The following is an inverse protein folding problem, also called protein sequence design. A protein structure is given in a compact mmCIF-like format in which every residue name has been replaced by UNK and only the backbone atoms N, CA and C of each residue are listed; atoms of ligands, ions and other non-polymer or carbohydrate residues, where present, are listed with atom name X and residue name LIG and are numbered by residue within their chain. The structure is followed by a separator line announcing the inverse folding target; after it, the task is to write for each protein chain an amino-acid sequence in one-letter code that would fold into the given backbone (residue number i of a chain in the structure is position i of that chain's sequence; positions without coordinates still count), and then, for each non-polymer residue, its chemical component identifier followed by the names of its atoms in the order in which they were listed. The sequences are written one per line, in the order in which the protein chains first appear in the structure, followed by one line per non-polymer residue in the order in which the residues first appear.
data_IF_568115760349
#
_entry.id   IF_568115760349
#
_cell.length_a   1.000
_cell.length_b   1.000
_cell.length_c   1.000
_cell.angle_alpha   90.00
_cell.angle_beta   90.00
_cell.angle_gamma   90.00
#
_symmetry.space_group_name_H-M   'P 1'
#
loop_
_entity.id
_entity.type
_entity.pdbx_description
1 polymer ?
#
# COMPACT_ATOMS: atom_id res chain seq x y z
N UNK A 1 5.86 -9.70 -9.81
CA UNK A 1 5.41 -8.20 -10.75
C UNK A 1 4.63 -8.78 -11.24
N UNK A 2 4.29 -9.37 -11.91
CA UNK A 2 3.04 -9.32 -13.34
C UNK A 2 1.62 -9.56 -12.40
N UNK A 3 1.39 -10.24 -11.06
CA UNK A 3 0.44 -10.16 -10.24
C UNK A 3 -0.19 -8.76 -10.05
N UNK A 4 0.77 -8.18 -9.64
CA UNK A 4 0.87 -6.67 -8.89
C UNK A 4 0.45 -6.18 -9.98
N UNK A 5 0.82 -6.44 -11.54
CA UNK A 5 0.11 -5.08 -12.32
C UNK A 5 -0.58 -5.71 -12.53
N UNK A 6 -1.30 -6.77 -12.56
CA UNK A 6 -2.43 -7.43 -12.86
C UNK A 6 -3.57 -7.28 -11.61
N UNK A 7 -3.19 -6.84 -10.73
CA UNK A 7 -4.10 -6.31 -9.19
C UNK A 7 -4.11 -4.86 -9.50
N UNK A 8 -3.70 -3.81 -9.98
CA UNK A 8 -3.14 -2.66 -9.94
C UNK A 8 -4.20 -2.65 -11.15
N UNK A 9 -4.15 -3.57 -12.94
CA UNK A 9 -5.27 -3.31 -13.49
C UNK A 9 -6.53 -3.30 -13.31
N UNK A 10 -6.69 -4.64 -12.82
CA UNK A 10 -8.41 -4.61 -11.96
C UNK A 10 -8.84 -3.67 -11.63
N UNK A 11 -7.55 -2.95 -10.48
CA UNK A 11 -8.63 -1.79 -9.51
C UNK A 11 -8.69 -1.09 -10.56
N UNK A 12 -7.89 -0.41 -11.60
CA UNK A 12 -8.44 0.69 -12.83
C UNK A 12 -9.47 0.42 -13.34
N UNK A 13 -9.72 -0.82 -13.53
CA UNK A 13 -11.00 -1.13 -14.46
C UNK A 13 -12.07 -1.12 -13.41
N UNK A 14 -11.75 -1.27 -12.36
CA UNK A 14 -13.13 -1.23 -11.08
C UNK A 14 -13.73 -2.40 -10.62
N UNK A 15 -12.37 -3.22 -11.21
CA UNK A 15 -12.98 -4.81 -10.58
C UNK A 15 -12.52 -5.03 -9.10
N UNK A 16 -12.89 -3.97 -7.92
CA UNK A 16 -12.20 -4.42 -6.60
C UNK A 16 -11.80 -5.80 -6.00
N UNK A 17 -13.39 -6.54 -6.15
CA UNK A 17 -13.13 -7.85 -5.80
C UNK A 17 -11.70 -8.89 -6.18
N UNK A 18 -11.49 -8.43 -7.77
CA UNK A 18 -10.54 -9.62 -8.41
C UNK A 18 -9.22 -8.64 -8.30
N UNK A 19 -9.76 -7.40 -8.38
CA UNK A 19 -8.30 -7.34 -7.76
C UNK A 19 -7.60 -7.43 -6.57
N UNK A 20 -8.33 -7.59 -5.63
CA UNK A 20 -7.99 -7.95 -4.24
C UNK A 20 -7.55 -9.71 -3.90
N UNK A 21 -8.26 -10.33 -4.37
CA UNK A 21 -8.06 -11.57 -4.58
C UNK A 21 -6.77 -11.77 -5.54
N UNK A 22 -6.37 -11.35 -6.68
CA UNK A 22 -5.18 -11.04 -7.36
C UNK A 22 -3.96 -10.53 -6.28
N UNK A 23 -4.42 -9.31 -5.46
CA UNK A 23 -3.48 -8.94 -5.29
C UNK A 23 -2.81 -9.40 -3.50
N UNK A 24 -3.83 -10.71 -3.11
CA UNK A 24 -3.33 -11.56 -2.18
C UNK A 24 -2.69 -12.79 -2.64
N UNK A 25 -3.44 -13.01 -4.00
CA UNK A 25 -2.11 -13.70 -4.13
C UNK A 25 -0.96 -13.21 -4.55
N UNK A 26 -0.24 -11.98 -5.28
CA UNK A 26 0.80 -11.47 -4.81
C UNK A 26 1.48 -11.09 -3.48
N UNK A 27 0.84 -10.77 -3.01
CA UNK A 27 1.01 -11.40 -1.30
C UNK A 27 1.74 -12.54 -0.88
N UNK A 28 0.76 -13.35 -1.14
CA UNK A 28 1.33 -14.94 -0.67
C UNK A 28 2.90 -15.16 -1.27
N UNK A 29 2.95 -14.94 -2.84
CA UNK A 29 4.39 -15.00 -3.16
C UNK A 29 5.01 -14.08 -2.74
N UNK A 30 4.95 -12.71 -2.57
CA UNK A 30 6.11 -11.91 -1.75
C UNK A 30 5.72 -10.97 -1.27
N UNK A 31 6.11 -11.02 0.30
CA UNK A 31 5.50 -10.23 1.45
C UNK A 31 5.69 -8.71 1.01
N UNK A 32 7.01 -8.02 -0.20
CA UNK A 32 6.55 -6.99 -0.35
C UNK A 32 6.05 -6.20 -0.69
N UNK A 33 4.33 -6.62 -1.91
CA UNK A 33 3.57 -6.20 -2.05
C UNK A 33 2.68 -5.58 -0.96
N UNK A 34 2.60 -6.34 -0.01
CA UNK A 34 2.17 -5.72 1.05
C UNK A 34 2.18 -4.30 1.47
N UNK A 35 3.58 -3.93 0.95
CA UNK A 35 3.78 -2.62 1.21
C UNK A 35 2.44 -1.32 0.63
N UNK A 36 2.13 -2.11 -0.64
CA UNK A 36 0.75 -1.22 -1.10
C UNK A 36 -0.54 -1.26 -0.29
N UNK A 37 -1.09 -2.28 0.79
CA UNK A 37 -1.59 -2.33 1.24
C UNK A 37 -2.75 -1.24 1.93
N UNK A 38 -2.02 -0.12 2.80
CA UNK A 38 -2.09 0.83 3.67
C UNK A 38 -3.08 1.46 2.21
N UNK A 39 -2.33 2.26 1.10
CA UNK A 39 -2.96 2.84 0.45
C UNK A 39 -4.28 2.35 -0.55
N UNK A 40 -3.93 1.17 -0.66
CA UNK A 40 -5.04 0.29 -1.42
C UNK A 40 -6.15 0.11 -0.16
N UNK A 41 -6.08 0.04 1.09
CA UNK A 41 -7.43 0.36 1.77
C UNK A 41 -8.09 1.49 1.63
N UNK A 42 -7.13 2.39 1.73
CA UNK A 42 -7.96 3.81 1.57
C UNK A 42 -8.68 3.79 0.27
N UNK A 43 -8.21 3.41 -0.68
CA UNK A 43 -9.05 3.41 -2.05
C UNK A 43 -10.09 2.95 -2.33
N UNK A 44 -10.06 1.48 -1.54
CA UNK A 44 -11.05 0.82 -1.39
C UNK A 44 -12.42 1.08 -0.71
N UNK A 45 -11.85 2.00 0.53
CA UNK A 45 -12.93 2.72 1.70
C UNK A 45 -13.22 4.32 0.94
N UNK A 46 -12.69 4.70 -0.31
CA UNK A 46 -13.35 5.61 -1.52
C UNK A 46 -14.50 4.92 -2.21
N UNK A 47 -13.42 3.89 -2.90
CA UNK A 47 -14.46 3.26 -4.29
C UNK A 47 -16.07 2.58 -3.60
N UNK A 48 -15.63 1.67 -2.33
CA UNK A 48 -16.72 0.52 -1.94
C UNK A 48 -17.78 0.90 -1.30
N UNK A 49 -18.74 0.47 -0.66
CA UNK A 49 -19.34 0.26 0.18
C UNK A 49 -18.55 -0.06 1.43
N UNK A 50 -18.95 -0.12 2.61
CA UNK A 50 -18.31 -0.31 3.87
C UNK A 50 -18.65 -2.72 3.80
N UNK A 51 -19.35 -2.97 3.44
CA UNK A 51 -19.92 -4.46 3.01
C UNK A 51 -19.37 -4.90 2.01
N UNK A 52 -18.99 -4.31 1.54
CA UNK A 52 -17.95 -4.42 -0.17
C UNK A 52 -16.41 -4.44 0.32
N UNK A 53 -16.10 -3.80 0.86
CA UNK A 53 -14.64 -3.68 1.64
C UNK A 53 -14.45 -4.87 2.34
N UNK A 54 -15.71 -5.25 3.45
CA UNK A 54 -15.22 -6.17 4.46
C UNK A 54 -15.46 -7.62 3.11
N UNK A 55 -16.02 -7.94 2.41
CA UNK A 55 -16.50 -8.90 1.76
C UNK A 55 -15.56 -9.16 0.99
N UNK A 56 -14.83 -8.19 0.09
CA UNK A 56 -13.76 -7.92 -0.57
C UNK A 56 -12.21 -8.67 0.35
N UNK A 57 -12.28 -8.15 1.70
CA UNK A 57 -11.43 -8.69 2.45
C UNK A 57 -11.49 -10.13 2.78
N UNK A 58 -12.52 -10.19 3.25
CA UNK A 58 -12.74 -11.72 3.39
C UNK A 58 -12.46 -12.84 2.35
N UNK A 59 -13.12 -12.18 1.45
CA UNK A 59 -12.26 -13.45 -0.37
C UNK A 59 -11.08 -13.00 -0.15
N UNK A 60 -10.17 -11.83 0.22
CA UNK A 60 -8.58 -12.08 0.45
C UNK A 60 -7.73 -12.89 1.43
N UNK A 61 -8.49 -13.12 2.30
CA UNK A 61 -8.02 -13.69 3.93
C UNK A 61 -8.21 -15.66 3.27
N UNK A 62 -9.35 -16.03 2.58
CA UNK A 62 -9.64 -17.01 2.32
C UNK A 62 -8.87 -17.19 1.18
N UNK A 63 -8.09 -16.67 0.53
CA UNK A 63 -7.06 -17.09 -0.28
C UNK A 63 -5.84 -17.47 -0.02
N UNK A 64 -5.30 -16.73 1.29
CA UNK A 64 -3.88 -16.49 2.27
C UNK A 64 -4.43 -18.14 2.98
N UNK A 65 -5.55 -18.89 3.24
CA UNK A 65 -5.62 -19.67 4.09
C UNK A 65 -5.56 -21.06 3.16
N UNK A 66 -5.76 -20.71 2.01
CA UNK A 66 -5.53 -21.50 0.80
C UNK A 66 -4.42 -22.04 0.21
N UNK A 67 -3.74 -20.88 0.25
CA UNK A 67 -2.01 -21.36 0.09
C UNK A 67 -1.21 -21.66 1.13
N UNK A 68 -0.48 -22.46 2.06
CA UNK A 68 0.01 -22.56 2.69
C UNK A 68 1.34 -21.89 2.88
N UNK A 69 1.53 -21.03 3.66
CA UNK A 69 2.43 -20.74 4.10
C UNK A 69 4.13 -21.00 3.96
N UNK A 70 4.54 -20.72 2.59
CA UNK A 70 5.55 -20.86 2.24
C UNK A 70 6.59 -20.20 2.55
N UNK A 71 6.22 -19.17 4.02
CA UNK A 71 7.07 -18.43 4.33
C UNK A 71 8.29 -18.86 5.64
N UNK A 72 7.95 -19.52 6.29
CA UNK A 72 8.97 -20.48 7.41
C UNK A 72 10.05 -20.21 7.12
N UNK A 73 10.42 -21.05 5.98
CA UNK A 73 11.98 -21.32 5.66
C UNK A 73 12.64 -20.54 4.84
N UNK A 74 12.61 -19.55 4.12
CA UNK A 74 13.26 -18.81 3.64
C UNK A 74 13.68 -17.77 4.83
N UNK A 75 13.00 -17.27 5.57
CA UNK A 75 13.46 -16.20 6.35
C UNK A 75 14.67 -16.86 7.23
N UNK A 76 15.36 -17.89 7.37
CA UNK A 76 16.42 -17.85 7.92
C UNK A 76 17.47 -18.14 7.35
N UNK A 77 17.23 -18.07 5.71
CA UNK A 77 18.41 -18.50 4.75
C UNK A 77 18.85 -17.45 4.11
N UNK A 78 18.24 -16.32 3.79
CA UNK A 78 18.41 -14.71 3.73
C UNK A 78 19.42 -13.88 4.28
N UNK A 79 19.84 -14.04 5.35
CA UNK A 79 20.87 -12.96 6.05
C UNK A 79 21.72 -12.82 5.44
N UNK A 80 21.73 -12.21 4.04
CA UNK A 80 23.12 -11.20 3.55
C UNK A 80 22.55 -10.58 2.37
N UNK A 81 22.70 -8.97 3.40
CA UNK A 81 22.89 -7.77 2.69
C UNK A 81 21.52 -6.92 2.67
N UNK A 82 21.48 -6.24 3.66
CA UNK A 82 20.31 -5.24 3.42
C UNK A 82 21.11 -4.04 2.91
N UNK A 83 20.54 -3.68 1.77
CA UNK A 83 20.96 -2.51 1.38
C UNK A 83 20.35 -1.14 2.44
N UNK A 84 18.89 -1.03 2.48
CA UNK A 84 19.09 0.14 3.06
C UNK A 84 19.34 0.38 4.34
N UNK A 85 19.64 1.64 4.35
CA UNK A 85 20.53 2.28 5.66
C UNK A 85 21.86 1.40 6.06
N UNK A 86 22.42 1.04 4.82
CA UNK A 86 24.11 0.38 5.54
C UNK A 86 24.87 1.63 5.39
N UNK A 87 24.71 2.73 5.91
CA UNK A 87 25.38 3.72 6.35
C UNK A 87 25.46 3.74 7.53
N UNK A 88 24.05 3.02 8.60
CA UNK A 88 23.84 2.82 10.13
C UNK A 88 24.48 2.29 10.21
N UNK A 89 25.78 2.18 11.80
CA UNK A 89 26.27 1.31 12.34
C UNK A 89 25.43 -0.26 12.87
N UNK A 90 26.30 -1.20 12.55
CA UNK A 90 25.66 -2.11 13.20
C UNK A 90 24.60 -2.23 14.35
N UNK A 91 25.39 -2.05 15.31
CA UNK A 91 24.59 -1.89 16.72
C UNK A 91 23.27 -0.89 16.51
N UNK A 92 23.20 0.15 16.07
CA UNK A 92 21.85 0.72 15.68
C UNK A 92 21.03 0.68 14.80
N UNK A 93 21.60 -0.28 13.83
CA UNK A 93 20.85 -1.09 12.82
C UNK A 93 19.87 -1.84 13.51
N UNK A 94 20.31 -2.68 14.01
CA UNK A 94 19.90 -4.07 14.77
C UNK A 94 19.31 -3.66 15.89
N UNK A 95 19.06 -2.54 16.43
CA UNK A 95 18.42 -1.85 17.81
C UNK A 95 17.08 -2.05 17.98
N UNK A 96 16.11 -2.24 18.92
CA UNK A 96 14.45 -2.31 18.59
C UNK A 96 14.34 -0.61 18.76
N UNK A 97 14.85 0.02 18.95
CA UNK A 97 14.89 1.79 19.45
C UNK A 97 14.63 1.96 17.76
N UNK A 98 15.85 1.68 17.09
CA UNK A 98 15.74 2.03 15.60
C UNK A 98 14.45 1.28 14.24
N UNK A 99 14.18 0.10 14.75
CA UNK A 99 12.97 -0.57 14.29
C UNK A 99 11.62 0.16 14.72
N UNK A 100 11.46 0.31 16.09
CA UNK A 100 10.14 0.71 16.53
C UNK A 100 9.83 2.71 15.61
N UNK A 101 11.52 3.04 15.42
CA UNK A 101 11.45 4.53 15.41
C UNK A 101 11.07 4.48 13.25
N UNK A 102 11.35 3.44 12.37
CA UNK A 102 11.06 3.16 11.00
C UNK A 102 9.79 3.04 11.14
N UNK A 103 8.95 2.16 12.17
CA UNK A 103 7.33 1.92 12.16
C UNK A 103 6.75 3.22 12.32
N UNK A 104 7.52 4.07 13.68
CA UNK A 104 6.82 5.45 13.84
C UNK A 104 6.69 5.90 12.71
N UNK A 105 8.10 6.51 11.97
CA UNK A 105 7.93 7.35 10.84
C UNK A 105 7.50 6.71 9.92
N UNK A 106 6.73 5.51 9.16
CA UNK A 106 6.11 4.69 8.82
C UNK A 106 4.66 4.98 8.84
N UNK A 107 4.23 5.04 9.99
CA UNK A 107 2.45 5.19 10.28
C UNK A 107 2.51 6.81 10.32
N UNK A 108 3.37 7.39 11.02
CA UNK A 108 3.26 9.38 10.74
C UNK A 108 3.14 9.35 8.89
N UNK A 109 4.08 9.13 8.12
CA UNK A 109 4.07 9.52 6.87
C UNK A 109 2.66 9.24 6.34
N UNK A 110 2.37 8.17 6.63
CA UNK A 110 1.04 7.45 5.89
C UNK A 110 -0.10 8.49 6.27
N UNK A 111 -0.33 8.50 7.90
CA UNK A 111 -1.36 9.10 8.20
C UNK A 111 -1.59 10.98 7.89
N UNK A 112 -0.27 11.49 7.73
CA UNK A 112 0.09 12.84 6.44
C UNK A 112 -0.35 12.80 5.78
N UNK A 113 0.11 11.82 4.49
CA UNK A 113 -0.38 11.85 3.22
C UNK A 113 -1.66 11.33 3.11
N UNK A 114 -2.27 10.46 3.61
CA UNK A 114 -3.64 10.40 4.04
C UNK A 114 -4.73 11.25 4.04
N UNK A 115 -3.83 12.18 4.94
CA UNK A 115 -4.69 13.33 5.30
C UNK A 115 -4.80 14.74 4.19
N UNK A 116 -3.57 14.70 4.33
CA UNK A 116 -3.20 15.80 2.97
C UNK A 116 -3.48 15.75 1.71
N UNK A 117 -3.01 14.81 1.55
CA UNK A 117 -3.12 14.44 0.14
C UNK A 117 -4.08 13.70 -0.54
N UNK A 118 -4.54 12.41 -0.04
CA UNK A 118 -5.16 11.67 -0.19
C UNK A 118 -6.76 12.21 0.07
N UNK A 119 -6.94 12.02 1.12
CA UNK A 119 -8.50 12.57 1.34
C UNK A 119 -8.75 14.07 1.53
N UNK A 120 -7.73 14.92 0.77
CA UNK A 120 -8.11 16.63 0.71
C UNK A 120 -9.55 16.90 0.35
N UNK A 121 -9.54 16.61 -1.00
CA UNK A 121 -10.81 16.69 -1.02
C UNK A 121 -12.20 16.13 -0.12
N UNK A 122 -12.16 14.93 0.85
CA UNK A 122 -12.81 15.07 1.55
C UNK A 122 -12.77 15.76 3.38
N UNK A 123 -11.90 16.49 3.11
CA UNK A 123 -12.04 17.28 4.09
C UNK A 123 -10.63 16.91 4.98
N UNK A 124 -9.96 15.21 4.99
CA UNK A 124 -9.06 15.68 5.75
C UNK A 124 -9.56 13.86 6.16
N UNK A 125 -8.53 13.40 6.19
CA UNK A 125 -8.57 11.69 6.60
C UNK A 125 -9.95 11.43 7.65
N UNK A 126 -9.67 11.92 8.72
CA UNK A 126 -10.19 11.62 10.43
C UNK A 126 -12.06 12.49 9.73
N UNK A 127 -12.11 13.27 8.95
CA UNK A 127 -14.05 13.93 8.48
C UNK A 127 -13.85 12.73 7.65
N UNK A 128 -13.33 12.37 6.59
CA UNK A 128 -13.52 10.95 5.94
C UNK A 128 -13.87 9.50 6.84
N UNK A 129 -13.04 8.94 7.36
CA UNK A 129 -13.57 7.78 8.53
C UNK A 129 -14.92 8.07 9.13
N UNK A 130 -14.97 9.28 9.89
CA UNK A 130 -15.71 9.52 10.51
C UNK A 130 -17.35 9.48 10.14
N UNK A 131 -17.33 10.05 8.41
CA UNK A 131 -18.67 10.13 7.87
C UNK A 131 -18.71 8.31 7.07
N UNK A 132 -17.55 7.70 7.09
CA UNK A 132 -17.87 6.39 6.57
C UNK A 132 -18.18 5.32 7.86
N UNK A 133 -17.47 5.94 8.93
CA UNK A 133 -18.49 5.15 10.24
C UNK A 133 -19.73 5.27 10.56
N UNK A 134 -19.84 6.59 10.99
CA UNK A 134 -21.08 6.72 10.68
C UNK A 134 -22.59 6.40 10.07
N UNK A 135 -22.09 6.39 8.61
CA UNK A 135 -22.95 6.02 7.71
C UNK A 135 -22.94 4.23 7.58
N UNK A 136 -22.19 3.55 8.32
CA UNK A 136 -22.52 2.26 8.66
C UNK A 136 -23.31 1.91 9.37
N UNK A 137 -23.92 3.01 10.08
CA UNK A 137 -24.78 2.70 11.34
C UNK A 137 -26.23 3.56 10.64
N UNK A 138 -26.67 3.74 10.18
CA UNK A 138 -27.72 4.21 9.43
C UNK A 138 -27.76 3.99 8.10
N UNK A 139 -29.02 3.03 7.75
CA UNK A 139 -28.82 2.10 6.35
C UNK A 139 -29.94 3.13 5.64
N UNK A 140 -28.91 2.32 4.04
CA UNK A 140 -29.53 2.88 3.45
C UNK A 140 -30.05 4.01 2.35
N UNK A 141 -28.53 5.03 2.02
CA UNK A 141 -28.59 6.13 1.55
C UNK A 141 -27.62 6.70 0.58
N UNK A 142 -27.47 5.59 -0.61
CA UNK A 142 -27.05 5.91 -1.80
C UNK A 142 -25.30 7.03 -1.73
N UNK A 143 -25.10 6.59 -1.44
CA UNK A 143 -23.07 7.05 -1.33
C UNK A 143 -23.01 5.94 -2.45
N UNK A 144 -23.74 6.73 -3.77
CA UNK A 144 -22.84 5.71 -4.92
C UNK A 144 -21.43 5.29 -5.36
N UNK A 145 -20.70 4.78 -6.30
CA UNK A 145 -19.29 4.31 -5.87
C UNK A 145 -19.19 5.57 -6.53
N UNK A 146 -18.06 6.44 -6.08
CA UNK A 146 -17.36 7.38 -6.57
C UNK A 146 -16.63 6.69 -7.30
N UNK A 147 -16.80 7.37 -8.77
CA UNK A 147 -15.45 6.45 -10.10
C UNK A 147 -14.11 7.21 -9.92
N UNK A 148 -13.66 6.98 -9.02
CA UNK A 148 -12.14 7.58 -8.93
C UNK A 148 -11.50 7.72 -9.99
N UNK A 149 -11.02 9.02 -9.94
CA UNK A 149 -9.83 9.00 -10.89
C UNK A 149 -8.58 7.87 -11.30
N UNK A 150 -8.52 7.49 -12.27
CA UNK A 150 -7.34 6.93 -12.46
C UNK A 150 -5.55 7.20 -12.46
N UNK A 151 -5.38 8.39 -12.11
CA UNK A 151 -4.50 8.98 -11.99
C UNK A 151 -4.27 8.86 -10.10
N UNK A 152 -5.39 9.11 -9.56
CA UNK A 152 -5.32 9.22 -8.13
C UNK A 152 -5.28 7.71 -7.75
N UNK A 153 -6.18 6.87 -8.15
CA UNK A 153 -5.59 5.34 -7.69
C UNK A 153 -3.96 4.97 -8.04
N UNK A 154 -3.44 5.33 -9.04
CA UNK A 154 -1.89 5.01 -9.28
C UNK A 154 -0.94 5.75 -8.46
N UNK A 155 -0.82 6.91 -8.52
CA UNK A 155 -0.08 7.79 -7.58
C UNK A 155 -0.68 7.19 -6.22
N UNK A 156 -1.80 6.87 -5.84
CA UNK A 156 -1.84 7.04 -4.17
C UNK A 156 -1.41 5.15 -3.85
N UNK A 157 -1.46 4.51 -4.85
CA UNK A 157 -0.26 3.16 -4.37
C UNK A 157 0.88 3.18 -4.72
N UNK A 158 1.83 4.06 -5.73
CA UNK A 158 2.87 4.10 -5.85
C UNK A 158 3.57 4.76 -4.18
N UNK A 159 2.62 6.33 -4.14
CA UNK A 159 3.18 6.52 -2.92
C UNK A 159 2.95 6.16 -1.47
N UNK A 160 2.07 5.05 -1.31
CA UNK A 160 1.95 4.02 0.20
C UNK A 160 3.27 3.38 -0.32
N UNK A 161 3.46 2.71 -1.42
CA UNK A 161 4.78 1.54 -1.37
C UNK A 161 5.99 2.35 -1.17
N UNK A 162 6.27 3.77 -1.85
CA UNK A 162 7.52 4.37 -2.02
C UNK A 162 7.59 4.92 -0.32
N UNK A 163 6.83 5.28 0.26
CA UNK A 163 6.85 5.50 2.32
C UNK A 163 6.98 3.88 2.41
N UNK A 164 6.64 2.95 2.38
CA UNK A 164 7.11 1.64 2.92
C UNK A 164 8.19 1.66 2.69
N UNK A 165 8.99 1.92 0.89
CA UNK A 165 10.46 1.42 0.86
C UNK A 165 11.26 2.36 1.96
N UNK A 166 10.72 3.84 1.59
CA UNK A 166 12.13 3.92 2.51
C UNK A 166 11.92 3.80 3.82
N UNK A 167 10.82 3.12 5.18
CA UNK A 167 10.71 3.33 5.91
C UNK A 167 10.93 1.88 6.39
N UNK A 168 11.37 1.04 5.22
CA UNK A 168 11.60 -0.41 5.70
C UNK A 168 13.08 -0.54 6.03
N UNK A 169 13.18 -1.25 7.24
CA UNK A 169 14.86 -1.59 7.95
C UNK A 169 15.31 -2.43 6.83
N UNK A 170 15.02 -3.50 6.42
CA UNK A 170 16.19 -4.46 6.01
C UNK A 170 15.19 -4.97 4.03
N UNK A 171 16.36 -4.32 3.73
CA UNK A 171 15.83 -4.58 1.82
C UNK A 171 16.92 -5.01 0.86
N UNK A 172 16.11 -6.23 0.30
CA UNK A 172 17.64 -7.22 -0.53
C UNK A 172 17.33 -6.18 -1.93
N UNK A 173 18.45 -6.20 -3.18
CA UNK A 173 18.23 -5.96 -4.27
C UNK A 173 17.21 -6.01 -4.76
N UNK A 174 17.10 -7.27 -4.67
CA UNK A 174 15.63 -7.93 -5.62
C UNK A 174 14.51 -6.75 -5.50
N UNK A 175 14.33 -6.00 -4.20
CA UNK A 175 12.78 -5.11 -3.91
C UNK A 175 13.30 -3.92 -5.21
N UNK A 176 14.47 -3.09 -5.34
CA UNK A 176 14.77 -2.12 -6.22
C UNK A 176 14.08 -2.28 -7.38
N UNK A 177 14.25 -3.63 -8.18
CA UNK A 177 13.57 -3.82 -9.28
C UNK A 177 12.20 -3.61 -9.32
N UNK A 178 11.24 -3.82 -8.55
CA UNK A 178 10.18 -4.04 -8.68
C UNK A 178 9.25 -2.62 -8.26
N UNK A 179 9.79 -1.69 -7.44
CA UNK A 179 9.97 -0.06 -7.28
C UNK A 179 10.26 0.59 -8.16
N UNK A 180 11.30 0.38 -9.05
CA UNK A 180 11.85 1.47 -9.86
C UNK A 180 11.07 1.59 -10.94
N UNK A 181 9.85 0.86 -11.13
CA UNK A 181 8.68 1.25 -12.40
C UNK A 181 7.52 2.06 -11.68
N UNK A 182 7.55 2.51 -10.63
CA UNK A 182 6.91 3.92 -9.75
C UNK A 182 7.77 4.87 -9.74
N UNK A 183 9.12 4.91 -9.89
CA UNK A 183 9.87 6.19 -9.90
C UNK A 183 9.62 7.22 -10.74
N UNK A 184 9.58 6.84 -12.23
CA UNK A 184 9.37 8.21 -13.14
C UNK A 184 7.84 8.77 -12.71
N UNK A 185 6.96 7.58 -12.34
CA UNK A 185 6.22 8.32 -12.58
C UNK A 185 6.04 9.16 -10.92
N UNK A 186 6.60 9.27 -9.76
CA UNK A 186 6.50 9.75 -9.07
C UNK A 186 7.37 10.76 -8.90
N UNK A 187 8.29 11.06 -9.91
CA UNK A 187 8.78 11.93 -10.18
C UNK A 187 8.25 12.81 -11.41
N UNK A 188 7.92 12.42 -11.91
CA UNK A 188 6.44 13.20 -13.03
C UNK A 188 5.87 14.19 -12.07
N UNK A 189 5.26 13.85 -11.30
CA UNK A 189 4.53 14.42 -10.26
C UNK A 189 4.53 15.53 -9.37
N UNK A 190 6.20 15.38 -9.22
CA UNK A 190 6.56 16.89 -8.07
C UNK A 190 7.01 17.99 -9.42
N UNK A 191 7.02 19.06 -8.18
CA UNK A 191 7.45 20.12 -9.06
C UNK A 191 9.01 20.43 -9.29
N UNK A 192 9.77 19.45 -9.28
CA UNK A 192 11.07 19.31 -9.45
C UNK A 192 11.67 19.55 -10.47
N UNK A 193 12.61 20.36 -10.48
CA UNK A 193 12.96 20.72 -11.99
C UNK A 193 13.49 19.44 -12.64
N UNK A 194 12.45 18.68 -13.97
CA UNK A 194 13.10 18.33 -14.62
C UNK A 194 13.55 18.45 -15.90
N UNK A 195 14.39 17.99 -16.42
CA UNK A 195 15.66 18.73 -17.58
C UNK A 195 14.54 18.41 -19.30
N UNK A 196 13.54 17.51 -19.28
CA UNK A 196 12.48 17.50 -20.00
C UNK A 196 11.18 18.13 -19.73
N UNK A 197 11.43 19.25 -18.75
CA UNK A 197 9.59 19.86 -18.57
C UNK A 197 9.90 21.62 -18.34
#
# INVERSE_FOLDING_TARGET
MTLLHAAMGSILFGWWHLGLIIFSAAVSIKMNVLLYAPSLFILMLKAMSISGVISALAGAALVQEALPASVLILFYILSKGSVNFKFVPEPIFVSKEFAVSLLIAHLVLLVVFAHYKWCKHEGGLFKFLRSRISFCSITSGSAWPKTLKKEHIVTTMFVGNFIGIICARSLHYQFYSWYFYGLPHLLWITPFPTLLR
#
